data_IF_261685383132
#
_entry.id   IF_261685383132
#
_cell.length_a   1.000
_cell.length_b   1.000
_cell.length_c   1.000
_cell.angle_alpha   90.00
_cell.angle_beta   90.00
_cell.angle_gamma   90.00
#
_symmetry.space_group_name_H-M   'P 1'
#
loop_
_entity.id
_entity.type
_entity.pdbx_description
1 polymer ?
#
# COMPACT_ATOMS: atom_id res chain seq x y z
N UNK A 1 38.03 -8.26 8.36
CA UNK A 1 36.96 -7.88 7.22
C UNK A 1 36.07 -7.49 8.16
N UNK A 2 35.93 -6.05 6.82
CA UNK A 2 34.69 -5.55 7.36
C UNK A 2 33.27 -5.37 6.87
N UNK A 3 32.46 -5.87 7.09
CA UNK A 3 30.78 -6.16 6.16
C UNK A 3 30.63 -4.44 6.06
N UNK A 4 30.64 -3.93 4.95
CA UNK A 4 29.93 -2.39 4.55
C UNK A 4 28.86 -2.77 3.92
N UNK A 5 27.53 -2.36 4.53
CA UNK A 5 26.07 -2.58 3.53
C UNK A 5 25.63 -1.25 2.83
N UNK A 6 26.32 -1.36 0.99
CA UNK A 6 26.48 -0.18 0.13
C UNK A 6 25.00 0.42 -0.11
N UNK A 7 23.83 -0.39 -0.16
CA UNK A 7 22.22 -0.10 -0.37
C UNK A 7 21.78 -0.96 0.79
N UNK A 8 20.78 -0.50 1.42
CA UNK A 8 19.76 -0.97 1.84
C UNK A 8 18.38 -0.22 1.90
N UNK A 9 17.31 -1.13 1.42
CA UNK A 9 15.97 -0.64 1.13
C UNK A 9 14.88 -0.74 2.61
N UNK A 10 14.17 0.26 3.04
CA UNK A 10 13.81 -0.62 4.47
C UNK A 10 12.28 -0.52 3.74
N UNK A 11 11.75 -1.42 4.28
CA UNK A 11 10.03 -1.68 4.20
C UNK A 11 10.01 -1.54 6.33
N UNK A 12 8.91 -0.72 6.43
CA UNK A 12 8.34 -0.31 7.45
C UNK A 12 7.08 -0.68 7.86
N UNK A 13 6.88 -1.42 8.84
CA UNK A 13 5.99 -2.07 9.23
C UNK A 13 5.22 -1.67 10.65
N UNK A 14 3.95 -1.53 10.76
CA UNK A 14 3.27 -1.73 12.19
C UNK A 14 2.45 -2.24 12.44
N UNK A 15 2.00 -3.08 12.98
CA UNK A 15 1.17 -4.06 13.42
C UNK A 15 0.19 -3.28 14.10
N UNK A 16 -1.20 -3.48 14.24
CA UNK A 16 -2.51 -2.85 15.09
C UNK A 16 -2.09 -1.35 15.23
N UNK A 17 -1.67 -1.03 13.71
CA UNK A 17 -1.92 0.69 13.34
C UNK A 17 -3.58 1.23 13.49
N UNK A 18 -4.48 0.56 12.67
CA UNK A 18 -5.75 0.69 13.08
C UNK A 18 -6.79 -0.94 13.44
N UNK A 19 -7.59 -0.76 14.59
CA UNK A 19 -7.96 -1.75 15.50
C UNK A 19 -10.00 -1.23 15.27
N UNK A 20 -10.39 -2.36 15.21
CA UNK A 20 -12.07 -2.34 15.49
C UNK A 20 -12.70 -0.86 14.70
N UNK A 21 -13.19 -0.31 15.80
CA UNK A 21 -14.35 0.68 14.93
C UNK A 21 -13.52 1.76 13.95
N UNK A 22 -12.08 1.39 14.51
CA UNK A 22 -11.64 2.47 13.25
C UNK A 22 -11.74 1.63 12.00
N UNK A 23 -11.53 0.69 12.05
CA UNK A 23 -11.65 -0.07 10.59
C UNK A 23 -12.45 -0.44 10.54
N UNK A 24 -13.74 -0.72 11.06
CA UNK A 24 -14.93 -0.81 10.60
C UNK A 24 -15.39 0.48 10.14
N UNK A 25 -15.40 1.70 9.96
CA UNK A 25 -15.35 2.64 9.81
C UNK A 25 -15.18 3.13 7.75
N UNK A 26 -13.89 2.29 8.11
CA UNK A 26 -13.68 2.80 6.50
C UNK A 26 -13.66 1.67 6.14
N UNK A 27 -14.17 0.68 6.50
CA UNK A 27 -14.66 -0.21 5.65
C UNK A 27 -16.29 0.54 5.30
N UNK A 28 -16.68 0.51 5.77
CA UNK A 28 -18.51 1.23 6.23
C UNK A 28 -18.57 1.98 4.58
N UNK A 29 -17.18 3.01 4.74
CA UNK A 29 -16.97 4.64 3.90
C UNK A 29 -16.51 3.44 2.65
N UNK A 30 -15.78 2.41 2.22
CA UNK A 30 -15.67 2.32 1.17
C UNK A 30 -16.58 1.38 0.17
N UNK A 31 -17.68 0.96 1.03
CA UNK A 31 -18.68 0.46 0.83
C UNK A 31 -19.57 1.09 0.06
N UNK A 32 -19.35 2.45 0.11
CA UNK A 32 -20.58 3.65 -0.32
C UNK A 32 -19.83 3.93 -1.78
N UNK A 33 -18.47 4.03 -2.02
CA UNK A 33 -17.97 4.21 -3.11
C UNK A 33 -18.04 4.12 -4.22
N UNK A 34 -18.16 4.81 -5.79
CA UNK A 34 -17.83 4.25 -6.83
C UNK A 34 -16.64 3.45 -7.16
N UNK A 35 -16.39 2.56 -7.47
CA UNK A 35 -15.29 1.13 -7.67
C UNK A 35 -15.38 1.42 -9.12
N UNK A 36 -14.19 1.29 -9.74
CA UNK A 36 -13.99 1.29 -11.31
C UNK A 36 -12.64 -0.01 -11.21
N UNK A 37 -12.16 -0.24 -12.47
CA UNK A 37 -11.25 -1.29 -12.83
C UNK A 37 -10.27 -0.27 -13.02
N UNK A 38 -9.03 -0.62 -12.39
CA UNK A 38 -7.31 -0.32 -12.40
C UNK A 38 -6.37 -1.47 -13.23
N UNK A 39 -5.76 -0.78 -13.59
CA UNK A 39 -4.79 -1.09 -14.72
C UNK A 39 -3.57 -2.05 -13.93
N UNK A 40 -3.51 -2.02 -12.69
CA UNK A 40 -2.86 -3.07 -11.57
C UNK A 40 -3.40 -4.06 -10.85
N UNK A 41 -4.41 -3.79 -10.96
CA UNK A 41 -5.51 -5.04 -10.62
C UNK A 41 -5.98 -5.73 -11.62
N UNK A 42 -6.11 -7.27 -11.50
CA UNK A 42 -6.56 -7.93 -12.83
C UNK A 42 -7.59 -9.14 -11.97
N UNK A 43 -8.29 -9.32 -12.58
CA UNK A 43 -9.37 -10.59 -12.29
C UNK A 43 -10.95 -9.88 -11.54
N UNK A 44 -11.46 -10.21 -10.40
CA UNK A 44 -12.21 -9.66 -10.06
C UNK A 44 -11.99 -8.46 -8.28
N UNK A 45 -11.87 -7.69 -8.95
CA UNK A 45 -10.71 -6.27 -8.44
C UNK A 45 -11.40 -5.29 -9.02
N UNK A 46 -11.57 -3.76 -7.71
CA UNK A 46 -11.46 -2.65 -8.37
C UNK A 46 -11.16 -2.00 -7.68
N UNK A 47 -11.39 -0.64 -7.53
CA UNK A 47 -10.63 0.01 -7.08
C UNK A 47 -10.91 1.83 -6.93
N UNK A 48 -11.07 2.86 -5.80
CA UNK A 48 -11.32 4.03 -6.18
C UNK A 48 -10.51 4.79 -6.30
N UNK A 49 -8.99 4.59 -7.07
CA UNK A 49 -8.01 4.77 -7.74
C UNK A 49 -8.53 6.38 -8.59
N UNK A 50 -8.42 7.60 -8.33
CA UNK A 50 -8.64 8.72 -9.37
C UNK A 50 -7.43 9.79 -8.94
N UNK A 51 -6.78 10.31 -10.02
CA UNK A 51 -5.76 11.39 -9.92
C UNK A 51 -5.98 12.53 -8.88
N UNK A 52 -6.95 12.64 -8.91
CA UNK A 52 -7.37 14.16 -8.78
C UNK A 52 -8.26 14.18 -6.96
N UNK A 53 -8.66 12.70 -6.09
CA UNK A 53 -9.04 12.79 -5.45
C UNK A 53 -8.37 11.60 -4.52
N UNK A 54 -8.23 12.27 -3.37
CA UNK A 54 -7.68 11.07 -2.16
C UNK A 54 -8.64 10.69 -1.10
N UNK A 55 -8.51 9.19 -0.82
CA UNK A 55 -9.59 8.31 0.07
C UNK A 55 -9.71 9.06 1.54
N UNK A 56 -8.44 8.99 1.75
CA UNK A 56 -8.29 9.53 3.16
C UNK A 56 -8.33 11.08 3.77
N UNK A 57 -8.81 11.75 2.55
CA UNK A 57 -9.06 13.24 2.75
C UNK A 57 -10.53 13.43 3.49
N UNK A 58 -11.09 12.72 3.36
CA UNK A 58 -12.36 12.31 4.03
C UNK A 58 -11.97 11.74 5.18
N UNK A 59 -10.92 11.29 5.61
CA UNK A 59 -10.82 10.35 6.82
C UNK A 59 -9.10 10.69 7.54
N UNK A 60 -9.53 12.06 8.33
CA UNK A 60 -8.12 13.26 8.06
C UNK A 60 -7.99 12.28 9.67
N UNK A 61 -8.25 12.07 10.48
CA UNK A 61 -8.00 11.18 11.23
C UNK A 61 -6.97 9.67 11.50
N UNK A 62 -7.18 9.53 10.44
CA UNK A 62 -6.10 8.35 9.54
C UNK A 62 -5.12 8.84 9.09
N UNK A 63 -5.74 9.68 8.11
CA UNK A 63 -4.67 10.77 7.35
C UNK A 63 -3.51 10.85 8.13
N UNK A 64 -3.74 11.93 9.13
CA UNK A 64 -2.91 12.37 10.13
C UNK A 64 -1.96 11.40 10.94
N UNK A 65 -2.68 10.60 11.59
CA UNK A 65 -2.14 9.35 12.10
C UNK A 65 -0.68 8.56 11.17
N UNK A 66 -1.11 8.18 9.68
CA UNK A 66 -0.14 7.95 8.67
C UNK A 66 1.08 9.40 8.43
N UNK A 67 0.48 10.44 8.43
CA UNK A 67 1.74 11.24 8.15
C UNK A 67 2.56 11.35 9.30
N UNK A 68 2.32 11.09 10.30
CA UNK A 68 3.18 11.16 12.21
C UNK A 68 3.98 9.88 11.69
N UNK A 69 4.08 9.09 10.87
CA UNK A 69 4.89 7.89 10.84
C UNK A 69 5.89 8.02 9.92
N UNK A 70 5.75 9.18 9.02
CA UNK A 70 6.54 9.77 7.94
C UNK A 70 7.77 9.29 8.11
N UNK A 71 9.09 9.27 7.70
CA UNK A 71 10.38 9.18 8.19
C UNK A 71 10.73 10.51 7.96
N UNK A 72 10.27 11.17 6.59
CA UNK A 72 10.74 12.90 6.02
C UNK A 72 9.69 14.04 6.87
N UNK A 73 10.77 14.84 7.22
CA UNK A 73 9.59 16.29 7.56
C UNK A 73 9.22 16.08 6.44
N UNK A 74 8.21 17.17 6.30
CA UNK A 74 7.43 17.58 5.06
C UNK A 74 6.92 16.56 4.11
N UNK A 75 6.79 15.90 4.77
CA UNK A 75 6.20 14.59 3.67
C UNK A 75 4.80 14.53 3.77
N UNK A 76 4.24 14.54 2.93
CA UNK A 76 2.42 14.34 3.16
C UNK A 76 2.01 13.70 2.39
N UNK A 77 0.73 12.73 2.68
CA UNK A 77 -0.40 12.22 1.73
C UNK A 77 -0.81 13.30 0.66
N UNK A 78 -0.23 12.90 -0.46
CA UNK A 78 -0.87 13.49 -1.67
C UNK A 78 -2.08 12.75 -2.63
N UNK A 79 -1.95 11.42 -2.42
CA UNK A 79 -3.20 10.85 -3.23
C UNK A 79 -3.62 9.74 -2.17
N UNK A 80 -4.12 8.93 -2.28
CA UNK A 80 -4.99 8.04 -1.80
C UNK A 80 -5.88 7.63 -2.19
N UNK A 81 -6.31 5.77 -2.28
CA UNK A 81 -7.17 5.18 -2.68
C UNK A 81 -7.77 3.97 -1.98
N UNK A 82 -8.74 3.09 -2.35
CA UNK A 82 -9.24 1.66 -1.77
C UNK A 82 -8.75 1.08 -3.08
N UNK A 83 -8.88 -0.18 -2.87
CA UNK A 83 -8.67 -1.47 -3.63
C UNK A 83 -9.66 -2.46 -2.80
N UNK A 84 -10.69 -2.83 -3.68
CA UNK A 84 -11.44 -4.20 -2.94
C UNK A 84 -11.14 -5.07 -3.96
N UNK A 85 -10.65 -6.25 -3.44
CA UNK A 85 -10.46 -7.59 -4.42
C UNK A 85 -11.13 -8.79 -3.75
N UNK A 86 -11.64 -9.56 -4.78
CA UNK A 86 -12.33 -10.60 -4.75
C UNK A 86 -11.57 -12.07 -4.86
N UNK A 87 -12.54 -12.81 -5.13
CA UNK A 87 -12.09 -14.29 -5.56
C UNK A 87 -11.13 -14.19 -6.61
N UNK A 88 -9.84 -14.99 -6.72
CA UNK A 88 -9.34 -15.18 -8.29
C UNK A 88 -9.05 -13.92 -8.88
N UNK A 89 -8.37 -12.86 -7.91
CA UNK A 89 -8.17 -11.72 -8.41
C UNK A 89 -6.38 -11.64 -7.75
N UNK A 90 -5.82 -10.66 -9.08
CA UNK A 90 -4.23 -10.39 -8.68
C UNK A 90 -3.66 -9.07 -8.79
N UNK A 91 -2.71 -8.61 -8.17
CA UNK A 91 -2.21 -6.85 -8.30
C UNK A 91 -0.58 -7.37 -8.97
N UNK A 92 -0.47 -6.48 -10.05
CA UNK A 92 0.48 -6.95 -10.97
C UNK A 92 1.64 -6.22 -10.19
N UNK A 93 2.87 -6.51 -10.46
CA UNK A 93 3.95 -5.84 -10.20
C UNK A 93 3.74 -4.48 -11.16
N UNK A 94 4.47 -3.39 -10.03
CA UNK A 94 4.39 -2.15 -10.31
C UNK A 94 5.51 -0.84 -9.35
N UNK A 95 5.02 0.30 -9.49
CA UNK A 95 6.02 1.33 -8.76
C UNK A 95 5.14 2.23 -8.56
N UNK A 96 5.58 3.44 -8.00
CA UNK A 96 4.88 4.59 -7.98
C UNK A 96 5.38 6.07 -8.55
N UNK A 97 5.37 6.30 -9.13
CA UNK A 97 6.52 7.34 -10.25
C UNK A 97 5.71 8.91 -9.55
N UNK A 98 6.59 9.56 -8.84
CA UNK A 98 5.97 11.00 -8.74
C UNK A 98 6.05 10.83 -7.26
N UNK A 99 6.25 10.13 -6.21
CA UNK A 99 5.73 9.60 -5.32
C UNK A 99 7.10 9.82 -4.25
N UNK A 100 7.32 9.60 -2.95
CA UNK A 100 8.44 9.34 -2.31
C UNK A 100 8.42 7.97 -1.43
N UNK A 101 7.73 8.37 -0.60
CA UNK A 101 7.06 7.10 -0.05
C UNK A 101 5.51 6.43 -0.49
N UNK A 102 5.10 5.13 -0.95
CA UNK A 102 4.54 4.64 -0.58
C UNK A 102 3.62 3.82 0.05
N UNK A 103 2.34 3.66 0.45
CA UNK A 103 1.74 2.57 1.44
C UNK A 103 0.45 1.94 1.59
N UNK A 104 0.24 1.03 2.45
CA UNK A 104 -1.00 0.49 2.31
C UNK A 104 -1.05 0.51 4.23
N UNK A 105 -2.73 0.07 4.19
CA UNK A 105 -3.04 -0.03 5.13
C UNK A 105 -3.78 -1.46 5.02
N UNK A 106 -3.89 -2.54 5.54
CA UNK A 106 -4.76 -3.92 5.39
C UNK A 106 -6.37 -3.79 6.23
N UNK A 107 -7.20 -3.25 5.68
CA UNK A 107 -8.33 -3.38 6.24
C UNK A 107 -9.23 -4.58 6.82
N UNK A 108 -9.13 -5.55 5.95
CA UNK A 108 -10.41 -6.88 5.79
C UNK A 108 -9.33 -7.84 4.50
N UNK A 109 -8.49 -8.91 5.79
CA UNK A 109 -8.01 -10.15 5.04
C UNK A 109 -8.22 -11.44 5.87
N UNK A 110 -7.63 -12.39 5.29
CA UNK A 110 -8.28 -13.94 5.73
C UNK A 110 -7.03 -14.33 5.36
N UNK A 111 -6.80 -15.76 5.91
CA UNK A 111 -5.94 -16.63 5.73
C UNK A 111 -5.82 -17.02 4.29
N UNK A 112 -6.93 -16.76 3.37
CA UNK A 112 -6.82 -16.73 1.68
C UNK A 112 -6.17 -15.62 1.11
N UNK A 113 -5.84 -14.34 1.57
CA UNK A 113 -5.64 -13.63 0.94
C UNK A 113 -4.10 -13.08 0.58
N UNK A 114 -4.33 -12.98 -0.51
CA UNK A 114 -2.75 -12.83 -1.18
C UNK A 114 -1.52 -12.00 -0.66
N UNK A 115 -0.97 -12.49 -0.78
CA UNK A 115 0.85 -11.53 0.49
C UNK A 115 0.72 -10.85 -0.42
N UNK A 116 1.85 -9.70 -0.50
CA UNK A 116 2.16 -8.43 -0.62
C UNK A 116 3.82 -8.59 -1.39
N UNK A 117 3.91 -9.10 -2.43
CA UNK A 117 5.62 -9.15 -2.40
C UNK A 117 6.48 -8.02 -2.83
N UNK A 118 7.44 -8.04 -2.82
CA UNK A 118 8.51 -6.72 -3.09
C UNK A 118 9.17 -7.40 -4.10
N UNK A 119 9.84 -7.06 -5.01
CA UNK A 119 10.82 -7.46 -6.03
C UNK A 119 12.24 -6.78 -5.18
N UNK A 120 13.13 -7.67 -5.07
CA UNK A 120 14.58 -7.25 -5.03
C UNK A 120 15.04 -6.78 -5.89
N UNK A 121 15.58 -5.83 -6.08
CA UNK A 121 15.89 -4.30 -7.22
C UNK A 121 17.00 -4.61 -7.73
N UNK A 122 18.20 -5.44 -7.04
CA UNK A 122 19.24 -6.52 -7.59
C UNK A 122 18.79 -7.46 -8.54
N UNK A 123 17.82 -7.89 -9.03
CA UNK A 123 17.15 -9.29 -9.65
C UNK A 123 17.50 -8.92 -10.99
N UNK A 124 17.83 -7.94 -11.57
CA UNK A 124 18.44 -7.58 -12.95
C UNK A 124 19.47 -7.73 -13.34
N UNK A 125 20.66 -7.78 -12.32
CA UNK A 125 22.10 -8.33 -12.55
C UNK A 125 22.02 -9.50 -12.48
N UNK A 126 21.58 -10.12 -11.14
CA UNK A 126 22.16 -11.37 -10.26
C UNK A 126 20.65 -11.82 -9.94
N UNK A 127 20.56 -13.49 -10.45
CA UNK A 127 19.16 -14.46 -10.14
C UNK A 127 19.54 -14.13 -8.73
N UNK A 128 18.97 -13.22 -7.61
CA UNK A 128 18.93 -13.58 -6.05
C UNK A 128 17.33 -13.84 -5.85
N UNK A 129 16.74 -15.14 -5.67
CA UNK A 129 15.72 -15.69 -4.75
C UNK A 129 14.68 -15.13 -4.20
N UNK A 130 15.37 -13.74 -3.87
CA UNK A 130 14.38 -13.63 -2.19
C UNK A 130 13.86 -12.57 -2.79
N UNK A 131 12.55 -12.50 -3.10
CA UNK A 131 11.40 -11.36 -2.75
C UNK A 131 11.22 -11.61 -1.55
N UNK A 132 11.17 -10.26 -1.16
CA UNK A 132 10.39 -10.01 0.42
C UNK A 132 8.97 -9.94 0.30
N UNK A 133 7.94 -11.36 1.15
CA UNK A 133 7.33 -11.28 0.99
C UNK A 133 5.98 -10.89 2.53
N UNK A 134 4.88 -10.55 2.65
CA UNK A 134 4.81 -9.49 3.77
C UNK A 134 3.44 -10.52 3.69
N UNK A 135 3.06 -11.13 4.88
CA UNK A 135 1.06 -11.84 5.56
C UNK A 135 0.52 -10.53 5.99
N UNK A 136 -0.54 -10.14 4.81
CA UNK A 136 -0.96 -9.03 5.60
C UNK A 136 -2.29 -9.35 6.48
N UNK A 137 -2.33 -8.82 7.49
CA UNK A 137 -2.89 -8.95 8.76
C UNK A 137 -3.84 -7.68 9.22
N UNK A 138 -5.34 -7.74 9.27
CA UNK A 138 -6.39 -6.56 10.05
C UNK A 138 -5.02 -5.35 10.32
N UNK A 139 -5.53 -4.36 10.24
CA UNK A 139 -4.63 -2.99 10.93
C UNK A 139 -3.39 -3.27 10.63
N UNK A 140 -2.65 -3.40 9.83
CA UNK A 140 -1.49 -3.54 9.70
C UNK A 140 -1.30 -2.31 8.55
N UNK A 141 -0.04 -1.72 9.03
CA UNK A 141 0.39 -0.42 7.70
C UNK A 141 1.80 -0.88 7.96
N UNK A 142 1.88 -1.15 6.26
CA UNK A 142 3.35 -0.55 5.63
C UNK A 142 3.77 0.27 5.03
N UNK A 143 4.70 0.75 4.97
CA UNK A 143 5.43 1.66 3.79
C UNK A 143 6.84 1.48 3.10
N UNK A 144 6.80 1.83 2.11
CA UNK A 144 8.22 2.15 1.55
C UNK A 144 8.60 3.06 0.74
N UNK A 145 9.56 2.70 -0.27
CA UNK A 145 9.75 3.81 -0.87
C UNK A 145 9.20 3.38 -2.44
N UNK A 146 8.66 4.32 -2.90
CA UNK A 146 7.61 4.37 -4.01
C UNK A 146 8.65 3.63 -5.16
N UNK A 147 9.45 3.54 -5.43
CA UNK A 147 10.63 3.29 -6.93
C UNK A 147 10.64 1.70 -6.07
N UNK A 148 10.24 0.72 -5.26
CA UNK A 148 10.32 -0.58 -4.97
C UNK A 148 9.13 -1.16 -5.45
N UNK A 149 9.46 -2.09 -6.88
CA UNK A 149 8.39 -2.83 -7.25
C UNK A 149 7.79 -3.75 -6.50
N UNK A 150 6.75 -3.62 -6.47
CA UNK A 150 5.57 -4.82 -5.71
C UNK A 150 4.19 -5.23 -6.05
N UNK A 151 3.62 -6.18 -5.65
CA UNK A 151 2.53 -6.61 -6.27
C UNK A 151 2.47 -7.97 -5.50
N UNK A 152 1.47 -8.74 -6.29
CA UNK A 152 0.98 -10.28 -5.46
C UNK A 152 1.61 -10.88 -6.10
N UNK A 153 2.54 -10.81 -6.79
CA UNK A 153 3.47 -12.31 -7.98
C UNK A 153 2.38 -13.09 -8.10
N UNK A 154 2.96 -14.28 -8.07
CA UNK A 154 1.84 -15.66 -8.58
C UNK A 154 0.84 -15.63 -7.44
N UNK A 155 0.91 -15.38 -6.22
CA UNK A 155 -0.45 -15.61 -5.29
C UNK A 155 -1.77 -14.89 -5.43
N UNK A 156 -2.06 -15.51 -5.86
CA UNK A 156 -3.48 -15.41 -6.34
C UNK A 156 -4.79 -15.19 -4.71
N UNK A 157 -5.21 -13.80 -4.88
CA UNK A 157 -6.21 -13.68 -3.64
C UNK A 157 -7.59 -14.97 -3.75
N UNK A 158 -7.44 -15.71 -2.52
CA UNK A 158 -8.68 -16.32 -2.44
C UNK A 158 -9.56 -16.11 -1.45
N UNK A 159 -9.88 -14.92 -1.09
CA UNK A 159 -10.55 -14.56 -0.13
C UNK A 159 -11.84 -13.84 -0.93
N UNK A 160 -12.79 -14.04 -0.22
CA UNK A 160 -14.07 -13.96 -0.87
C UNK A 160 -14.08 -11.90 -1.17
N UNK A 161 -13.30 -11.23 0.10
CA UNK A 161 -13.17 -10.09 0.16
C UNK A 161 -11.66 -8.94 0.84
N UNK A 162 -10.71 -8.95 -0.29
CA UNK A 162 -9.77 -8.05 0.31
C UNK A 162 -9.75 -6.98 0.50
N UNK A 163 -9.76 -5.96 1.52
CA UNK A 163 -10.26 -4.69 1.34
C UNK A 163 -8.73 -4.00 1.79
N UNK A 164 -8.27 -2.97 1.06
CA UNK A 164 -7.07 -2.17 1.80
C UNK A 164 -7.35 -0.88 1.34
N UNK A 165 -6.71 0.14 1.75
CA UNK A 165 -6.14 1.59 1.91
C UNK A 165 -4.83 1.73 1.28
N UNK A 166 -5.06 2.31 0.12
CA UNK A 166 -3.15 2.70 -0.36
C UNK A 166 -3.07 3.86 -0.15
N UNK A 167 -1.67 4.52 -0.24
CA UNK A 167 -1.80 6.00 -0.58
C UNK A 167 -0.32 6.41 -1.39
N UNK A 168 -0.06 7.22 -1.05
CA UNK A 168 1.27 7.96 -2.13
C UNK A 168 1.62 9.17 -1.23
N UNK A 169 3.17 9.97 -1.18
CA UNK A 169 3.52 10.86 -0.59
C UNK A 169 4.03 11.63 -1.21
N UNK A 170 4.60 12.99 -1.29
CA UNK A 170 4.87 13.63 -1.89
C UNK A 170 5.11 15.27 -0.83
N UNK A 171 6.47 16.04 -1.03
CA UNK A 171 7.12 16.97 0.18
C UNK A 171 5.52 18.06 -0.21
N UNK A 172 5.48 18.16 0.89
CA UNK A 172 4.83 19.86 0.93
C UNK A 172 5.38 20.99 0.10
N UNK A 173 4.40 21.75 -0.89
CA UNK A 173 4.75 22.68 -1.96
C UNK A 173 5.30 24.04 -0.42
N UNK A 174 6.22 24.48 -0.35
CA UNK A 174 6.42 25.71 0.80
C UNK A 174 5.44 26.35 0.10
N UNK A 175 4.57 26.91 0.39
CA UNK A 175 3.91 28.27 0.56
C UNK A 175 4.67 29.24 0.43
N UNK A 176 5.68 29.95 -0.57
CA UNK A 176 6.03 31.09 -0.07
C UNK A 176 5.25 32.04 -0.18
N UNK A 177 5.35 32.58 1.55
CA UNK A 177 4.23 33.87 2.08
C UNK A 177 5.06 35.04 1.94
#
# INVERSE_FOLDING_TARGET
MIKLNAFQTNIHAQYDFLRGGAIDRLIKSIKKEDLTNHNALVGNAKSTFTPDRGFLDNHNSVKHRVEEKLFFPNLQITNSWCNVQGERSTLNFHRHPDSIISGIIFLQVDDKSSKLYFQNPNNIYVKCDDDMCITPEPGLLLMWPSWLAHGSGDDTNMSAERIVVSFNTYFRKETNA
#
